data_IF_773420114362
#
_entry.id   IF_773420114362
#
_cell.length_a   1.000
_cell.length_b   1.000
_cell.length_c   1.000
_cell.angle_alpha   90.00
_cell.angle_beta   90.00
_cell.angle_gamma   90.00
#
_symmetry.space_group_name_H-M   'P 1'
#
loop_
_entity.id
_entity.type
_entity.pdbx_description
1 polymer ?
#
# COMPACT_ATOMS: atom_id res chain seq x y z
N UNK A 1 -20.11 -13.73 6.24
CA UNK A 1 -19.84 -13.64 4.34
C UNK A 1 -18.82 -13.44 3.85
N UNK A 2 -18.19 -11.97 4.25
CA UNK A 2 -16.94 -11.55 3.62
C UNK A 2 -15.65 -12.08 4.43
N UNK A 3 -15.84 -12.74 5.55
CA UNK A 3 -14.57 -13.40 6.17
C UNK A 3 -13.99 -14.46 5.69
N UNK A 4 -15.16 -15.22 4.53
CA UNK A 4 -15.30 -16.50 3.67
C UNK A 4 -13.89 -16.48 2.57
N UNK A 5 -14.25 -15.11 2.04
CA UNK A 5 -13.48 -15.10 0.77
C UNK A 5 -12.13 -14.05 0.84
N UNK A 6 -11.44 -14.60 1.18
CA UNK A 6 -9.83 -14.09 1.80
C UNK A 6 -9.38 -14.13 0.87
N UNK A 7 -8.06 -13.31 -0.24
CA UNK A 7 -7.14 -13.37 -1.13
C UNK A 7 -6.37 -12.78 -0.51
N UNK A 8 -5.31 -13.35 -1.32
CA UNK A 8 -3.55 -12.31 -1.00
C UNK A 8 -3.73 -11.22 -2.24
N UNK A 9 -3.28 -10.16 -2.21
CA UNK A 9 -3.07 -9.32 -3.70
C UNK A 9 -1.64 -9.21 -3.05
N UNK A 10 -0.31 -9.90 -4.22
CA UNK A 10 0.37 -9.57 -4.09
C UNK A 10 1.28 -7.86 -4.77
N UNK A 11 2.07 -7.62 -4.32
CA UNK A 11 2.38 -6.31 -4.76
C UNK A 11 4.20 -6.04 -4.57
N UNK A 12 5.03 -5.44 -5.43
CA UNK A 12 6.21 -4.49 -4.80
C UNK A 12 6.32 -3.51 -4.21
N UNK A 13 5.33 -2.66 -4.24
CA UNK A 13 5.18 -1.60 -3.63
C UNK A 13 3.94 -1.26 -3.93
N UNK A 14 3.33 0.00 -2.88
CA UNK A 14 2.22 0.70 -3.18
C UNK A 14 2.43 2.44 -2.89
N UNK A 15 1.39 3.10 -3.52
CA UNK A 15 1.47 4.16 -3.37
C UNK A 15 0.43 4.47 -2.12
N UNK A 16 1.26 6.00 -1.76
CA UNK A 16 0.36 6.59 -0.37
C UNK A 16 0.35 8.04 -0.77
N UNK A 17 -0.56 8.79 -0.29
CA UNK A 17 -0.20 10.19 -0.20
C UNK A 17 -0.46 10.79 0.94
N UNK A 18 0.39 11.96 1.49
CA UNK A 18 0.12 12.63 2.88
C UNK A 18 -1.22 13.71 2.80
N UNK A 19 -1.09 14.20 3.80
CA UNK A 19 -2.12 15.21 3.75
C UNK A 19 -2.57 16.49 2.94
N UNK A 20 -1.21 16.63 2.72
CA UNK A 20 -0.66 17.66 1.51
C UNK A 20 -1.23 17.08 0.31
N UNK A 21 -1.88 15.95 0.21
CA UNK A 21 -1.85 15.29 -1.10
C UNK A 21 -0.26 15.13 -1.95
N UNK A 22 0.86 14.74 -1.40
CA UNK A 22 2.07 14.76 -1.97
C UNK A 22 1.90 13.28 -2.08
N UNK A 23 2.80 12.60 -3.44
CA UNK A 23 2.28 10.65 -3.43
C UNK A 23 4.27 10.69 -2.86
N UNK A 24 3.50 9.37 -1.86
CA UNK A 24 5.03 8.42 -1.58
C UNK A 24 4.83 6.82 -2.37
N UNK A 25 6.06 6.17 -2.72
CA UNK A 25 6.21 5.15 -2.83
C UNK A 25 6.73 4.82 -1.71
N UNK A 26 5.94 3.71 -1.16
CA UNK A 26 6.59 2.53 0.05
C UNK A 26 7.01 1.25 -0.64
N UNK A 27 7.74 0.62 -0.21
CA UNK A 27 8.04 -0.65 -0.22
C UNK A 27 8.79 -1.38 0.44
N UNK A 28 9.15 -2.88 0.50
CA UNK A 28 9.83 -3.56 1.60
C UNK A 28 11.29 -3.01 1.43
N UNK A 29 12.10 -2.82 2.13
CA UNK A 29 13.69 -2.56 2.65
C UNK A 29 14.44 -3.94 1.46
N UNK A 30 14.04 -5.10 1.54
CA UNK A 30 14.98 -6.35 1.35
C UNK A 30 14.28 -6.38 -0.25
N UNK A 31 13.32 -5.12 -1.08
CA UNK A 31 12.73 -5.55 -1.95
C UNK A 31 11.86 -6.48 -2.24
N UNK A 32 11.45 -7.59 -1.19
CA UNK A 32 10.63 -8.65 -1.14
C UNK A 32 9.29 -8.15 -1.92
N UNK A 33 8.50 -8.92 -2.41
CA UNK A 33 6.70 -9.07 -2.81
C UNK A 33 6.36 -9.48 -1.45
N UNK A 34 5.20 -7.71 -1.69
CA UNK A 34 4.36 -7.78 -0.41
C UNK A 34 2.73 -8.40 -1.05
N UNK A 35 2.54 -9.21 0.33
CA UNK A 35 1.34 -10.11 0.09
C UNK A 35 0.05 -9.15 1.33
N UNK A 36 -0.67 -8.36 0.29
CA UNK A 36 -1.32 -7.34 1.34
C UNK A 36 -2.62 -8.82 1.44
N UNK A 37 -3.55 -8.34 2.73
CA UNK A 37 -4.40 -9.10 3.08
C UNK A 37 -5.66 -8.27 2.07
N UNK A 38 -6.31 -9.77 1.36
CA UNK A 38 -7.84 -9.02 0.99
C UNK A 38 -8.94 -9.82 0.92
N UNK A 39 -9.67 -9.54 0.86
CA UNK A 39 -11.51 -9.60 0.49
C UNK A 39 -11.99 -9.64 -0.94
N UNK A 40 -12.42 -10.91 -0.91
CA UNK A 40 -12.51 -10.87 -3.04
C UNK A 40 -14.10 -11.54 -2.53
N UNK A 41 -14.82 -10.75 -3.48
CA UNK A 41 -15.83 -10.90 -3.90
C UNK A 41 -16.22 -11.14 -5.52
N UNK A 42 -17.27 -12.35 -6.27
CA UNK A 42 -17.58 -12.36 -7.07
C UNK A 42 -19.35 -11.87 -7.15
N UNK A 43 -19.25 -10.83 -8.04
CA UNK A 43 -20.67 -10.33 -8.50
C UNK A 43 -21.39 -11.31 -9.62
N UNK A 44 -22.92 -11.41 -9.49
CA UNK A 44 -23.59 -12.26 -10.66
C UNK A 44 -23.16 -12.09 -11.82
N UNK A 45 -22.67 -11.35 -12.02
CA UNK A 45 -22.16 -10.84 -13.29
C UNK A 45 -21.06 -11.72 -13.81
N UNK A 46 -20.57 -12.19 -12.84
CA UNK A 46 -19.27 -13.20 -12.66
C UNK A 46 -17.94 -12.30 -12.94
N UNK A 47 -18.09 -10.35 -12.53
CA UNK A 47 -17.10 -9.70 -12.35
C UNK A 47 -16.77 -10.42 -10.94
N UNK A 48 -15.25 -10.31 -10.88
CA UNK A 48 -15.23 -10.37 -9.14
C UNK A 48 -14.22 -9.01 -9.26
N UNK A 49 -14.37 -8.39 -7.87
CA UNK A 49 -13.49 -7.56 -7.22
C UNK A 49 -13.11 -7.73 -6.17
N UNK A 50 -12.33 -7.04 -5.65
CA UNK A 50 -11.28 -7.18 -4.34
C UNK A 50 -11.28 -5.93 -2.98
N UNK A 51 -11.20 -6.01 -2.27
CA UNK A 51 -11.28 -4.54 -1.49
C UNK A 51 -9.37 -5.36 -0.55
N UNK A 52 -8.61 -4.11 -0.44
CA UNK A 52 -7.28 -4.54 0.62
C UNK A 52 -7.70 -4.19 2.12
N UNK A 53 -7.64 -4.69 2.89
CA UNK A 53 -8.17 -4.90 4.59
C UNK A 53 -6.96 -3.57 4.96
N UNK A 54 -6.70 -2.59 5.64
CA UNK A 54 -6.36 -2.05 6.07
C UNK A 54 -6.36 -1.55 7.50
N UNK A 55 -5.37 -1.09 8.80
CA UNK A 55 -5.36 -0.81 9.93
C UNK A 55 -4.54 0.80 10.03
N UNK A 56 -4.61 0.73 11.31
CA UNK A 56 -3.99 2.29 11.68
C UNK A 56 -2.28 2.15 11.56
N UNK A 57 -1.67 3.23 10.90
CA UNK A 57 -0.48 3.38 10.39
C UNK A 57 0.43 3.51 11.72
N UNK A 58 2.05 2.55 11.81
CA UNK A 58 2.71 3.06 12.97
C UNK A 58 3.63 3.81 12.47
N UNK A 59 4.18 4.06 13.62
CA UNK A 59 5.66 5.30 13.36
C UNK A 59 5.73 5.72 12.21
N UNK A 60 6.55 5.46 11.40
CA UNK A 60 7.24 6.62 10.36
C UNK A 60 5.95 6.40 9.16
N UNK A 61 5.40 5.14 8.92
CA UNK A 61 4.03 5.45 7.98
C UNK A 61 2.71 6.31 8.43
N UNK A 62 2.69 6.28 9.82
CA UNK A 62 1.96 7.25 10.55
C UNK A 62 2.04 8.80 9.96
N UNK A 63 3.10 9.26 9.39
CA UNK A 63 3.56 10.45 8.93
C UNK A 63 3.05 10.70 7.68
N UNK A 64 2.66 9.36 6.82
CA UNK A 64 2.29 9.90 5.31
C UNK A 64 0.92 9.57 5.78
N UNK A 65 0.53 8.54 5.99
CA UNK A 65 -1.32 8.10 6.18
C UNK A 65 -1.74 7.69 7.13
N UNK A 66 -2.68 7.64 8.18
CA UNK A 66 -3.11 7.06 9.07
C UNK A 66 -3.63 5.91 9.19
N UNK A 67 -3.80 4.88 7.93
CA UNK A 67 -3.86 4.03 7.33
C UNK A 67 -3.33 3.21 6.76
N UNK A 68 -3.13 2.10 7.07
CA UNK A 68 -1.71 1.30 6.09
C UNK A 68 -2.06 -0.27 5.96
N UNK A 69 -2.39 -0.80 4.74
CA UNK A 69 -2.41 -2.00 3.96
C UNK A 69 -2.25 -2.89 5.01
N UNK A 70 -2.99 -4.21 5.50
CA UNK A 70 -2.33 -5.25 6.41
C UNK A 70 -1.64 -6.14 5.60
N UNK A 71 -0.43 -6.86 5.98
CA UNK A 71 0.61 -7.78 5.05
C UNK A 71 0.42 -8.76 5.57
N UNK A 72 0.17 -9.63 5.11
CA UNK A 72 0.42 -11.35 5.20
C UNK A 72 1.83 -11.93 5.05
N UNK A 73 2.45 -12.42 6.00
CA UNK A 73 3.91 -12.58 5.96
C UNK A 73 3.41 -14.21 5.46
N UNK A 74 4.44 -15.18 4.52
CA UNK A 74 4.20 -15.87 3.66
C UNK A 74 4.06 -17.41 4.85
N UNK A 75 4.62 -17.39 5.79
CA UNK A 75 4.28 -18.53 7.11
C UNK A 75 3.12 -18.53 7.12
N UNK A 76 2.53 -17.05 6.92
CA UNK A 76 0.99 -17.03 7.73
C UNK A 76 -0.23 -17.68 6.58
N UNK A 77 0.33 -18.00 5.43
CA UNK A 77 -0.44 -17.52 3.72
C UNK A 77 -1.36 -18.44 3.61
N UNK A 78 -1.46 -19.76 4.40
CA UNK A 78 -1.93 -21.13 4.34
C UNK A 78 -2.98 -20.88 5.81
N UNK A 79 -2.42 -20.24 6.82
CA UNK A 79 -3.70 -19.67 7.44
C UNK A 79 -4.41 -18.12 7.07
N UNK A 80 -4.12 -18.06 6.74
CA UNK A 80 -4.83 -16.54 6.49
C UNK A 80 -5.69 -17.12 4.98
N UNK A 81 -5.59 -18.25 3.97
CA UNK A 81 -6.32 -18.68 2.89
C UNK A 81 -7.51 -19.82 3.29
N UNK A 82 -7.07 -20.39 4.80
CA UNK A 82 -7.49 -21.85 5.17
C UNK A 82 -8.90 -21.40 5.77
N UNK A 83 -9.51 -22.92 6.52
CA UNK A 83 -11.38 -22.24 6.62
C UNK A 83 -11.59 -21.76 7.97
N UNK A 84 -10.48 -21.76 8.45
CA UNK A 84 -10.67 -21.05 10.24
C UNK A 84 -10.33 -19.60 10.07
N UNK A 85 -11.42 -19.21 9.89
CA UNK A 85 -11.24 -18.00 9.66
C UNK A 85 -11.38 -16.82 10.80
N UNK A 86 -11.81 -17.52 12.26
CA UNK A 86 -11.53 -16.83 13.56
C UNK A 86 -10.19 -16.89 13.76
N UNK A 87 -9.26 -18.00 13.25
CA UNK A 87 -7.43 -17.87 13.73
C UNK A 87 -6.92 -16.63 12.61
N UNK A 88 -7.88 -16.90 11.38
CA UNK A 88 -7.50 -16.27 10.35
C UNK A 88 -7.21 -14.39 11.03
N UNK A 89 -8.19 -14.26 11.30
CA UNK A 89 -8.99 -12.79 12.10
C UNK A 89 -7.73 -12.31 13.09
N UNK A 90 -7.42 -13.32 14.21
CA UNK A 90 -6.43 -13.23 15.42
C UNK A 90 -5.80 -12.80 15.46
N UNK A 91 -4.88 -13.60 14.09
CA UNK A 91 -3.45 -12.71 13.96
C UNK A 91 -2.76 -11.99 12.90
N UNK A 92 -4.40 -11.38 12.79
CA UNK A 92 -3.77 -9.65 11.55
C UNK A 92 -3.21 -8.99 12.93
N UNK A 93 -2.40 -8.36 12.22
CA UNK A 93 -1.34 -7.54 12.88
C UNK A 93 -0.74 -6.60 12.43
N UNK A 94 -0.77 -4.69 12.53
CA UNK A 94 -0.26 -3.63 11.78
C UNK A 94 0.98 -4.40 11.63
N UNK A 95 1.47 -3.73 10.13
CA UNK A 95 2.75 -4.57 9.39
C UNK A 95 4.12 -3.57 10.54
N UNK A 96 5.05 -4.31 10.67
CA UNK A 96 5.99 -3.69 11.04
C UNK A 96 6.88 -2.62 10.14
N UNK A 97 6.54 -1.35 10.69
CA UNK A 97 7.01 -0.35 9.64
C UNK A 97 8.35 -0.34 9.60
N UNK A 98 8.87 -0.94 10.43
CA UNK A 98 10.58 -0.49 9.94
C UNK A 98 10.98 -1.67 9.08
N UNK A 99 10.85 -2.94 8.65
CA UNK A 99 10.65 -3.36 7.21
C UNK A 99 10.48 -2.44 6.24
N UNK A 100 10.13 -1.03 6.09
CA UNK A 100 9.72 -0.65 5.25
C UNK A 100 10.47 1.01 4.74
N UNK A 101 10.19 0.65 3.03
CA UNK A 101 10.92 2.26 3.02
C UNK A 101 10.39 3.07 2.33
N UNK A 102 10.29 4.40 2.61
CA UNK A 102 9.64 5.43 1.51
C UNK A 102 9.84 6.09 0.90
N UNK A 103 10.17 6.91 -0.08
CA UNK A 103 10.47 7.73 -0.78
C UNK A 103 9.12 9.06 -1.47
N UNK A 104 9.46 10.15 -1.74
CA UNK A 104 8.48 11.07 -2.48
C UNK A 104 8.90 10.69 -4.19
N UNK A 105 7.75 10.78 -4.69
CA UNK A 105 7.52 10.62 -6.55
C UNK A 105 6.70 11.45 -6.64
N UNK A 106 6.77 11.39 -8.52
CA UNK A 106 6.28 12.40 -8.71
C UNK A 106 4.51 12.55 -8.93
N UNK A 107 4.01 13.75 -8.58
CA UNK A 107 2.80 13.59 -8.74
C UNK A 107 1.75 13.06 -9.93
N UNK A 108 2.76 12.34 -11.10
CA UNK A 108 1.87 12.31 -12.42
C UNK A 108 1.44 10.85 -11.82
N UNK A 109 2.08 10.41 -10.98
CA UNK A 109 1.46 8.88 -10.32
C UNK A 109 0.00 9.23 -10.60
N UNK A 110 -0.72 10.20 -10.09
CA UNK A 110 -2.29 10.03 -9.75
C UNK A 110 -3.00 9.98 -10.82
N UNK A 111 -2.13 10.33 -12.22
CA UNK A 111 -2.74 9.93 -13.53
C UNK A 111 -3.13 8.41 -14.28
N UNK A 112 -4.03 7.78 -14.32
CA UNK A 112 -3.80 6.23 -14.99
C UNK A 112 -3.10 6.16 -16.02
N UNK A 113 -3.08 7.31 -16.95
CA UNK A 113 -2.41 6.92 -17.92
C UNK A 113 -0.85 7.11 -17.74
N UNK A 114 -0.10 7.41 -16.71
CA UNK A 114 1.03 7.65 -16.41
C UNK A 114 1.41 5.95 -15.64
N UNK A 115 0.98 4.91 -16.51
CA UNK A 115 1.50 3.55 -15.94
C UNK A 115 2.94 2.98 -16.53
N UNK A 116 4.17 3.80 -15.87
CA UNK A 116 5.42 3.17 -16.72
C UNK A 116 6.02 3.51 -15.32
N UNK A 117 7.24 2.39 -15.31
CA UNK A 117 8.69 2.51 -14.14
C UNK A 117 8.97 3.81 -13.71
N UNK A 118 8.77 5.22 -14.62
CA UNK A 118 9.42 6.23 -14.25
C UNK A 118 8.40 7.00 -12.82
N UNK A 119 7.02 6.53 -12.70
CA UNK A 119 6.28 7.10 -11.78
C UNK A 119 6.77 6.19 -10.11
N UNK A 120 8.19 5.39 -10.67
CA UNK A 120 8.36 5.06 -9.15
C UNK A 120 9.47 5.60 -8.40
N UNK A 121 10.25 6.26 -9.78
CA UNK A 121 11.07 7.45 -9.08
C UNK A 121 11.25 8.34 -8.05
N UNK A 122 12.15 8.24 -7.42
CA UNK A 122 12.47 9.74 -6.19
C UNK A 122 12.44 10.67 -6.70
N UNK A 123 11.53 11.75 -6.61
CA UNK A 123 11.12 12.85 -6.80
C UNK A 123 11.86 13.98 -5.71
N UNK A 124 12.70 14.87 -6.65
CA UNK A 124 12.56 16.29 -6.00
C UNK A 124 11.86 17.90 -6.37
N UNK A 125 11.13 17.72 -5.28
CA UNK A 125 10.42 19.41 -5.80
C UNK A 125 12.05 20.33 -6.23
N UNK A 126 11.41 20.78 -7.64
CA UNK A 126 12.48 21.74 -8.16
C UNK A 126 12.18 22.57 -7.10
N UNK A 127 12.90 23.47 -5.95
CA UNK A 127 12.83 24.58 -5.27
C UNK A 127 12.29 25.47 -6.43
N UNK A 128 11.48 26.12 -6.39
CA UNK A 128 10.83 27.55 -7.29
C UNK A 128 12.12 28.67 -6.78
N UNK A 129 12.40 28.83 -8.10
CA UNK A 129 13.36 30.03 -7.99
C UNK A 129 12.14 31.30 -7.42
N UNK A 130 12.66 31.63 -6.63
CA UNK A 130 11.96 32.65 -6.39
C UNK A 130 12.94 33.56 -6.84
N UNK A 131 12.75 34.32 -8.24
CA UNK A 131 13.35 35.33 -8.44
C UNK A 131 13.12 36.50 -8.48
N UNK A 132 14.29 36.72 -7.23
CA UNK A 132 14.38 38.11 -6.84
C UNK A 132 15.16 39.03 -7.94
N UNK A 133 13.83 39.48 -8.40
CA UNK A 133 14.08 40.43 -9.46
C UNK A 133 13.33 41.75 -8.60
N UNK A 134 14.34 42.14 -7.47
CA UNK A 134 13.90 43.82 -6.68
C UNK A 134 15.12 44.60 -7.84
N UNK A 135 14.32 45.64 -8.49
CA UNK A 135 14.95 46.67 -8.84
C UNK A 135 14.06 47.49 -8.00
#
# INVERSE_FOLDING_TARGET
>A
MLLQNRCLIPANSWFEWDNEKKPYLIKHKKNNIIAFAGLQRTEENQESSFVIITADAEKDLKKIHNRTPLVINKENFLLWLGNDYQKAYNFLKPMNSNEYTFHPVSPKVGKISNDNISVTEKYHEKESQLNLFSN
#
